data_IF_012074524950
#
_entry.id   IF_012074524950
#
_cell.length_a   1.000
_cell.length_b   1.000
_cell.length_c   1.000
_cell.angle_alpha   90.00
_cell.angle_beta   90.00
_cell.angle_gamma   90.00
#
_symmetry.space_group_name_H-M   'P 1'
#
loop_
_entity.id
_entity.type
_entity.pdbx_description
1 polymer ?
#
# COMPACT_ATOMS: atom_id res chain seq x y z
N UNK A 1 10.56 6.51 19.30
CA UNK A 1 9.80 4.99 18.61
C UNK A 1 8.25 5.65 18.29
N UNK A 2 8.17 6.77 16.76
CA UNK A 2 7.11 7.15 16.90
C UNK A 2 5.71 6.00 16.81
N UNK A 3 4.64 6.54 17.53
CA UNK A 3 3.48 5.71 16.93
C UNK A 3 3.04 5.98 16.07
N UNK A 4 2.88 4.53 15.44
CA UNK A 4 2.54 4.74 14.11
C UNK A 4 0.76 5.29 14.18
N UNK A 5 0.85 5.89 12.89
CA UNK A 5 0.05 6.89 12.65
C UNK A 5 -1.52 5.85 12.40
N UNK A 6 -2.21 5.62 13.08
CA UNK A 6 -3.39 5.12 13.23
C UNK A 6 -4.02 4.42 12.18
N UNK A 7 -3.76 3.53 11.34
CA UNK A 7 -4.40 2.66 10.17
C UNK A 7 -5.94 2.42 10.07
N UNK A 8 -6.35 2.68 8.99
CA UNK A 8 -7.80 2.06 9.13
C UNK A 8 -7.88 0.67 8.41
N UNK A 9 -8.98 0.15 8.70
CA UNK A 9 -8.80 -1.90 8.52
C UNK A 9 -8.57 -1.91 7.05
N UNK A 10 -8.46 -0.71 5.96
CA UNK A 10 -8.18 -1.22 4.47
C UNK A 10 -6.94 -1.38 4.58
N UNK A 11 -6.05 -0.28 5.30
CA UNK A 11 -4.50 -0.22 5.33
C UNK A 11 -4.16 1.25 5.54
N UNK A 12 -5.25 1.88 4.69
CA UNK A 12 -5.23 3.22 4.05
C UNK A 12 -4.37 4.04 5.94
N UNK A 13 -3.76 5.51 5.45
CA UNK A 13 -3.76 6.07 7.05
C UNK A 13 -5.36 6.53 7.57
N UNK A 14 -5.38 7.10 8.43
CA UNK A 14 -6.48 8.13 8.39
C UNK A 14 -6.81 9.46 7.69
N UNK A 15 -7.46 9.56 7.57
CA UNK A 15 -6.97 10.84 6.59
C UNK A 15 -8.69 11.24 6.10
N UNK A 16 -9.01 11.75 5.31
CA UNK A 16 -9.83 13.23 4.15
C UNK A 16 -9.84 13.06 3.25
N UNK A 17 -10.53 13.44 2.35
CA UNK A 17 -10.39 13.80 0.65
C UNK A 17 -10.83 15.42 0.24
N UNK A 18 -9.60 15.76 -0.25
CA UNK A 18 -10.29 17.03 -0.91
C UNK A 18 -10.43 17.06 -2.26
N UNK A 19 -11.30 17.97 -2.36
CA UNK A 19 -12.05 17.51 -3.80
C UNK A 19 -11.67 19.53 -4.17
N UNK A 20 -10.95 19.36 -5.47
CA UNK A 20 -10.66 20.80 -5.65
C UNK A 20 -11.72 21.12 -7.22
N UNK A 21 -12.57 21.69 -7.20
CA UNK A 21 -13.21 21.91 -8.24
C UNK A 21 -13.25 23.30 -9.56
N UNK A 22 -13.02 22.69 -10.61
CA UNK A 22 -12.36 24.00 -12.13
C UNK A 22 -14.34 23.67 -12.46
N UNK A 23 -13.52 24.31 -14.00
CA UNK A 23 -15.02 24.83 -14.50
C UNK A 23 -14.94 23.39 -15.93
N UNK A 24 -14.50 22.51 -15.43
CA UNK A 24 -14.61 20.93 -16.26
C UNK A 24 -14.87 19.75 -15.98
N UNK A 25 -14.21 20.01 -14.44
CA UNK A 25 -14.51 18.79 -13.46
C UNK A 25 -13.60 19.15 -11.95
N UNK A 26 -13.25 18.34 -11.43
CA UNK A 26 -12.61 17.99 -10.64
C UNK A 26 -11.82 17.40 -10.18
N UNK A 27 -10.68 17.31 -9.39
CA UNK A 27 -9.37 16.40 -8.51
C UNK A 27 -9.77 16.21 -7.15
N UNK A 28 -9.39 14.70 -7.19
CA UNK A 28 -9.59 14.27 -5.57
C UNK A 28 -8.29 13.81 -5.28
N UNK A 29 -8.09 14.15 -4.13
CA UNK A 29 -6.65 13.96 -3.20
C UNK A 29 -7.15 13.43 -2.23
N UNK A 30 -6.06 12.55 -1.42
CA UNK A 30 -6.46 12.42 -0.03
C UNK A 30 -5.28 12.95 0.59
N UNK A 31 -5.44 13.29 2.00
CA UNK A 31 -4.84 13.69 2.68
C UNK A 31 -5.14 12.79 3.70
N UNK A 32 -3.90 12.34 4.58
CA UNK A 32 -3.35 11.48 5.86
C UNK A 32 -3.33 12.52 6.97
N UNK A 33 -3.93 12.15 8.06
CA UNK A 33 -3.59 13.01 9.42
C UNK A 33 -2.35 12.93 9.63
N UNK A 34 -1.30 13.76 9.89
CA UNK A 34 0.08 13.76 10.37
C UNK A 34 0.77 13.61 8.84
N UNK A 35 0.24 12.90 7.81
CA UNK A 35 1.28 12.66 6.66
C UNK A 35 1.40 13.96 5.77
N UNK A 36 2.70 13.79 4.78
CA UNK A 36 2.34 14.87 3.37
C UNK A 36 1.51 14.60 2.82
N UNK A 37 0.90 15.54 2.03
CA UNK A 37 0.15 15.87 1.11
C UNK A 37 0.12 14.82 -0.38
N UNK A 38 1.71 14.88 -0.87
CA UNK A 38 1.97 14.08 -2.22
C UNK A 38 1.66 12.44 -1.86
N UNK A 39 1.77 11.90 -0.34
CA UNK A 39 1.39 10.46 -0.02
C UNK A 39 -0.22 10.06 -0.18
N UNK A 40 -0.28 9.62 -1.29
CA UNK A 40 -1.07 9.22 -2.05
C UNK A 40 -1.36 7.49 -2.04
N UNK A 41 -0.40 6.58 -1.95
CA UNK A 41 -0.48 5.22 -1.55
C UNK A 41 0.70 4.76 -0.61
N UNK A 42 0.71 3.13 -0.36
CA UNK A 42 1.61 2.79 0.74
C UNK A 42 2.53 1.80 -0.81
N UNK A 43 3.79 1.21 -0.65
CA UNK A 43 3.94 0.63 -2.06
C UNK A 43 5.08 -0.12 -1.17
N UNK A 44 4.97 -1.80 -1.61
CA UNK A 44 5.05 -2.76 -0.80
C UNK A 44 5.84 -3.67 -1.82
N UNK A 45 7.22 -4.31 -0.97
CA UNK A 45 7.86 -5.26 -2.08
C UNK A 45 8.09 -6.23 -1.47
N UNK A 46 7.55 -7.59 -1.46
CA UNK A 46 7.32 -8.79 -0.78
C UNK A 46 9.09 -9.45 -0.98
N UNK A 47 9.28 -9.49 0.37
CA UNK A 47 10.65 -10.56 0.60
C UNK A 47 11.58 -9.30 0.99
N UNK A 48 11.01 -8.09 0.84
CA UNK A 48 12.40 -7.19 1.58
C UNK A 48 12.94 -7.62 2.94
N UNK A 49 12.21 -7.48 3.52
CA UNK A 49 12.35 -7.89 4.80
C UNK A 49 11.92 -9.47 5.21
N UNK A 50 12.72 -9.71 5.43
CA UNK A 50 12.91 -11.57 6.31
C UNK A 50 11.63 -12.13 6.84
N UNK A 51 11.22 -11.03 8.03
CA UNK A 51 9.46 -11.42 8.72
C UNK A 51 8.77 -11.24 7.60
N UNK A 52 8.72 -11.01 6.66
CA UNK A 52 7.75 -11.04 5.48
C UNK A 52 7.29 -12.43 5.53
N UNK A 53 8.33 -13.40 5.33
CA UNK A 53 8.04 -14.85 5.35
C UNK A 53 7.39 -15.60 6.58
N UNK A 54 7.23 -14.83 7.48
CA UNK A 54 6.74 -15.35 8.74
C UNK A 54 5.31 -14.84 9.03
N UNK A 55 4.46 -13.84 7.70
CA UNK A 55 4.06 -12.90 8.16
C UNK A 55 2.61 -13.70 7.81
N UNK A 56 1.43 -14.27 8.00
CA UNK A 56 0.17 -14.72 7.51
C UNK A 56 -0.41 -13.60 6.27
N UNK A 57 -0.28 -14.25 5.36
CA UNK A 57 -0.90 -13.20 4.02
C UNK A 57 0.30 -13.02 3.26
N UNK A 58 1.37 -12.87 3.56
CA UNK A 58 2.61 -12.24 2.91
C UNK A 58 3.66 -13.72 3.00
N UNK A 59 3.54 -14.66 3.52
CA UNK A 59 4.08 -15.81 3.54
C UNK A 59 3.92 -16.75 2.41
N UNK A 60 2.81 -16.15 1.92
CA UNK A 60 2.23 -16.97 0.91
C UNK A 60 2.39 -16.77 -0.78
N UNK A 61 2.58 -15.01 -0.66
CA UNK A 61 2.98 -14.46 -1.90
C UNK A 61 4.74 -14.94 -2.18
N UNK A 62 5.24 -14.87 -3.78
CA UNK A 62 6.10 -15.06 -4.35
C UNK A 62 7.11 -13.73 -3.91
N UNK A 63 8.17 -13.86 -3.75
CA UNK A 63 9.32 -13.23 -3.35
C UNK A 63 9.29 -12.46 -4.88
N UNK A 64 9.50 -10.76 -4.32
CA UNK A 64 9.03 -9.47 -5.20
C UNK A 64 7.87 -9.43 -6.11
N UNK A 65 6.88 -9.68 -5.52
CA UNK A 65 5.45 -9.50 -5.73
C UNK A 65 5.31 -7.84 -5.07
N UNK A 66 4.87 -7.05 -6.01
CA UNK A 66 5.12 -5.72 -5.40
C UNK A 66 3.54 -5.82 -5.39
N UNK A 67 2.90 -4.52 -4.39
CA UNK A 67 1.73 -4.79 -3.58
C UNK A 67 1.39 -3.00 -3.61
N UNK A 68 0.17 -2.06 -3.90
CA UNK A 68 0.03 -1.17 -3.97
C UNK A 68 -1.06 -0.71 -3.13
N UNK A 69 -1.43 -0.01 -2.14
CA UNK A 69 -2.56 0.22 -1.42
C UNK A 69 -2.31 1.94 -1.98
N UNK A 70 -3.52 2.22 -3.00
CA UNK A 70 -3.80 3.37 -3.48
C UNK A 70 -5.01 3.59 -2.60
N UNK A 71 -4.53 5.66 -1.85
CA UNK A 71 -5.68 5.47 -1.36
C UNK A 71 -7.02 6.27 -1.74
N UNK A 72 -8.11 5.58 -1.71
CA UNK A 72 -9.14 5.90 -2.17
C UNK A 72 -9.14 5.78 -3.91
N UNK A 73 -8.45 4.09 -4.13
CA UNK A 73 -8.74 3.94 -5.33
C UNK A 73 -10.11 2.63 -5.45
N UNK A 74 -10.46 2.67 -6.39
CA UNK A 74 -11.92 2.07 -6.61
C UNK A 74 -11.31 0.82 -8.16
N UNK A 75 -12.82 0.09 -8.25
CA UNK A 75 -12.81 -1.10 -9.09
C UNK A 75 -12.53 -0.21 -10.66
N UNK A 76 -12.33 0.90 -11.24
CA UNK A 76 -12.41 1.55 -12.01
C UNK A 76 -11.10 2.52 -11.98
N UNK A 77 -9.96 2.03 -10.98
CA UNK A 77 -8.88 2.68 -10.90
C UNK A 77 -7.62 1.84 -11.61
N UNK A 78 -7.10 2.46 -12.72
CA UNK A 78 -6.21 1.97 -13.45
C UNK A 78 -4.61 2.36 -12.57
N UNK A 79 -3.71 1.44 -12.49
CA UNK A 79 -2.63 1.03 -11.58
C UNK A 79 -1.10 0.47 -12.30
N UNK A 80 -0.59 1.40 -12.86
CA UNK A 80 0.59 1.32 -13.24
C UNK A 80 1.98 1.40 -12.36
N UNK A 81 2.73 0.53 -13.07
CA UNK A 81 4.48 -0.11 -12.55
C UNK A 81 5.26 0.49 -13.60
N UNK A 82 6.22 0.77 -13.09
CA UNK A 82 7.65 0.87 -13.76
C UNK A 82 8.61 0.79 -12.92
N UNK A 83 9.28 -0.37 -13.19
CA UNK A 83 10.81 -0.94 -12.57
C UNK A 83 12.35 0.03 -13.47
N UNK A 84 12.67 0.35 -12.71
CA UNK A 84 13.85 0.87 -13.18
C UNK A 84 14.32 1.51 -14.67
N UNK A 85 13.11 2.27 -14.65
CA UNK A 85 12.93 2.73 -16.05
C UNK A 85 12.93 1.64 -17.40
N UNK A 86 12.12 0.96 -17.29
CA UNK A 86 11.63 0.17 -18.18
C UNK A 86 10.22 -0.20 -18.33
N UNK A 87 9.61 -0.52 -19.11
CA UNK A 87 8.19 -0.87 -19.75
C UNK A 87 7.81 -0.47 -18.38
N UNK A 88 5.88 0.24 -18.90
CA UNK A 88 5.17 0.22 -17.44
C UNK A 88 3.99 -0.95 -17.87
N UNK A 89 3.91 -1.68 -16.80
CA UNK A 89 3.22 -2.66 -16.71
C UNK A 89 1.88 -2.47 -15.88
N UNK A 90 0.74 -2.82 -16.60
CA UNK A 90 -0.49 -3.05 -15.70
C UNK A 90 -0.39 -3.49 -14.50
N UNK A 91 -1.28 -3.34 -13.44
CA UNK A 91 -1.02 -3.95 -11.78
C UNK A 91 -2.58 -4.54 -12.15
N UNK A 92 -2.80 -5.41 -11.73
CA UNK A 92 -4.12 -6.40 -11.10
C UNK A 92 -4.57 -6.23 -10.07
N UNK A 93 -6.24 -5.39 -9.92
CA UNK A 93 -6.40 -4.97 -8.95
C UNK A 93 -6.99 -6.41 -8.16
N UNK A 94 -6.63 -6.44 -6.87
CA UNK A 94 -7.25 -7.86 -5.71
C UNK A 94 -7.53 -7.49 -4.74
N UNK A 95 -8.67 -8.33 -4.22
CA UNK A 95 -9.00 -8.20 -2.73
C UNK A 95 -8.23 -8.87 -1.77
N UNK A 96 -7.60 -8.26 -0.85
CA UNK A 96 -6.26 -8.89 -0.26
C UNK A 96 -5.99 -8.11 1.58
N UNK A 97 -5.43 -8.49 2.62
CA UNK A 97 -5.38 -8.04 3.45
C UNK A 97 -3.86 -7.07 3.36
N UNK A 98 -4.08 -5.94 3.30
CA UNK A 98 -2.95 -4.99 3.33
C UNK A 98 -1.72 -5.14 4.00
N UNK A 99 -0.48 -5.42 3.15
CA UNK A 99 0.75 -5.87 3.94
C UNK A 99 0.99 -4.84 5.16
N UNK A 100 0.81 -3.58 5.67
CA UNK A 100 0.80 -2.89 6.79
C UNK A 100 0.06 -3.32 7.77
N UNK A 101 -1.55 -3.67 7.42
CA UNK A 101 -2.37 -4.30 8.28
C UNK A 101 -1.67 -5.90 8.98
N UNK A 102 -1.59 -6.58 7.84
CA UNK A 102 -0.94 -8.12 8.10
C UNK A 102 0.58 -7.94 9.35
N UNK A 103 0.79 -6.88 8.88
CA UNK A 103 2.36 -6.83 9.72
C UNK A 103 2.12 -6.09 10.97
N UNK A 104 1.47 -5.39 10.96
CA UNK A 104 0.51 -4.79 12.48
C UNK A 104 -0.06 -5.78 13.39
N UNK A 105 -0.54 -6.67 12.69
CA UNK A 105 -1.10 -7.57 13.19
C UNK A 105 -0.27 -8.99 13.94
N UNK A 106 0.78 -8.97 12.73
CA UNK A 106 1.43 -9.88 13.48
C UNK A 106 2.81 -9.28 14.83
N UNK A 107 2.87 -8.08 14.86
CA UNK A 107 3.36 -7.45 15.94
C UNK A 107 2.28 -7.17 17.11
N UNK A 108 1.18 -6.97 16.71
CA UNK A 108 0.43 -6.87 18.03
C UNK A 108 0.30 -8.30 18.59
N UNK A 109 0.52 -9.66 18.13
CA UNK A 109 0.09 -10.82 18.38
C UNK A 109 1.72 -11.12 19.15
N UNK A 110 2.24 -10.69 18.40
CA UNK A 110 3.73 -10.89 18.86
C UNK A 110 4.44 -10.48 20.55
N UNK A 111 3.62 -9.19 20.64
CA UNK A 111 3.51 -8.16 21.83
C UNK A 111 2.70 -8.53 22.68
N UNK A 112 1.62 -9.38 22.67
CA UNK A 112 0.17 -9.97 23.60
C UNK A 112 -0.46 -8.85 23.61
N UNK A 113 -0.88 -7.89 22.42
CA UNK A 113 -1.58 -7.05 22.26
C UNK A 113 -3.26 -7.15 21.30
N UNK A 114 -4.20 -7.26 22.06
CA UNK A 114 -4.80 -6.26 23.20
C UNK A 114 -5.03 -7.30 24.26
N UNK A 115 -4.45 -6.24 25.22
CA UNK A 115 -4.57 -6.87 26.41
C UNK A 115 -6.08 -6.90 27.04
N UNK A 116 -5.86 -7.82 27.90
CA UNK A 116 -7.85 -7.65 29.10
C UNK A 116 -7.65 -5.75 29.44
N UNK A 117 -6.93 -5.38 29.27
CA UNK A 117 -7.54 -3.50 29.88
C UNK A 117 -7.07 -2.89 29.02
N UNK A 118 -7.06 -3.33 27.37
CA UNK A 118 -7.24 -2.22 26.43
C UNK A 118 -8.79 -1.82 25.93
N UNK A 119 -8.79 -0.70 26.34
CA UNK A 119 -10.06 -0.25 25.53
C UNK A 119 -10.13 0.44 24.12
N UNK A 120 -9.15 0.26 23.14
CA UNK A 120 -8.98 0.47 22.37
C UNK A 120 -9.62 0.00 20.78
N UNK A 121 -9.87 -0.42 19.88
CA UNK A 121 -11.24 -1.15 19.18
C UNK A 121 -9.66 -1.50 18.45
N UNK A 122 -9.69 -2.97 18.45
CA UNK A 122 -8.59 -3.79 17.66
C UNK A 122 -8.50 -3.80 16.03
N UNK A 123 -7.62 -3.51 15.25
CA UNK A 123 -7.57 -3.67 14.21
C UNK A 123 -7.63 -5.36 13.71
N UNK A 124 -8.23 -5.25 12.82
CA UNK A 124 -8.91 -6.82 12.38
C UNK A 124 -8.62 -7.00 11.01
N UNK A 125 -8.36 -8.60 10.77
CA UNK A 125 -8.23 -8.87 9.19
C UNK A 125 -9.28 -8.85 8.48
N UNK A 126 -8.88 -7.58 7.81
CA UNK A 126 -10.30 -7.01 6.55
C UNK A 126 -9.71 -7.17 5.21
N UNK A 127 -10.08 -7.53 3.91
CA UNK A 127 -9.44 -7.56 2.80
C UNK A 127 -9.77 -5.84 2.67
N UNK A 128 -8.75 -5.30 1.59
CA UNK A 128 -9.12 -4.22 1.42
C UNK A 128 -9.26 -3.80 -0.59
N UNK A 129 -10.49 -3.38 -0.30
CA UNK A 129 -10.63 -3.04 -2.15
C UNK A 129 -9.91 -1.86 -2.22
N UNK A 130 -8.31 -1.32 -1.79
CA UNK A 130 -7.52 -0.61 -2.76
C UNK A 130 -6.15 -1.00 -2.57
N UNK A 131 -6.08 -2.42 -3.21
CA UNK A 131 -5.04 -3.25 -3.59
C UNK A 131 -4.78 -3.54 -5.25
N UNK A 132 -3.69 -3.39 -5.64
CA UNK A 132 -3.41 -3.82 -6.73
C UNK A 132 -1.77 -4.82 -6.75
N UNK A 133 -1.85 -5.52 -7.45
CA UNK A 133 -0.51 -6.52 -7.65
C UNK A 133 0.02 -7.04 -8.83
N UNK A 134 1.30 -6.75 -8.52
CA UNK A 134 2.04 -7.60 -9.88
C UNK A 134 2.90 -8.74 -9.55
N UNK A 135 3.01 -9.09 -10.10
CA UNK A 135 4.48 -10.34 -9.75
C UNK A 135 4.97 -10.16 -10.92
N UNK A 136 6.47 -10.26 -10.64
CA UNK A 136 7.63 -10.10 -11.82
C UNK A 136 8.40 -11.45 -11.50
N UNK A 137 8.41 -12.03 -13.13
CA UNK A 137 8.98 -13.13 -12.94
C UNK A 137 10.19 -13.48 -12.69
N UNK A 138 11.20 -12.37 -12.59
CA UNK A 138 12.70 -12.41 -13.16
C UNK A 138 13.26 -11.93 -11.17
N UNK A 139 14.03 -12.92 -11.00
CA UNK A 139 14.70 -12.36 -9.68
C UNK A 139 15.58 -11.32 -10.16
N UNK A 140 15.28 -9.89 -9.41
CA UNK A 140 16.16 -8.56 -9.41
C UNK A 140 17.50 -9.07 -8.98
N UNK A 141 18.58 -8.06 -9.60
CA UNK A 141 19.85 -8.42 -9.16
C UNK A 141 20.13 -7.72 -8.57
N UNK A 142 21.51 -7.94 -7.24
CA UNK A 142 21.79 -6.95 -6.62
C UNK A 142 22.04 -5.44 -6.72
N UNK A 143 21.12 -4.84 -5.91
CA UNK A 143 21.67 -3.45 -6.19
C UNK A 143 20.44 -2.90 -5.40
N UNK A 144 20.33 -1.12 -6.15
CA UNK A 144 19.68 -0.38 -5.85
C UNK A 144 18.15 -0.29 -6.68
N UNK A 145 17.01 -0.23 -6.78
CA UNK A 145 16.00 -0.53 -7.35
C UNK A 145 15.22 0.88 -7.33
N UNK A 146 14.64 1.08 -8.85
CA UNK A 146 13.41 2.16 -8.28
C UNK A 146 11.91 1.69 -8.90
N UNK A 147 11.09 1.39 -7.86
CA UNK A 147 9.86 1.76 -8.63
C UNK A 147 8.78 3.15 -8.92
N UNK A 148 8.25 3.39 -10.08
CA UNK A 148 7.49 4.50 -9.87
C UNK A 148 6.14 4.34 -9.91
N UNK A 149 4.88 4.23 -9.53
CA UNK A 149 3.59 3.82 -9.86
C UNK A 149 3.07 4.99 -10.30
N UNK A 150 1.79 5.09 -11.18
CA UNK A 150 1.16 5.49 -12.06
C UNK A 150 -0.47 5.47 -11.53
N UNK A 151 -1.04 5.88 -10.69
CA UNK A 151 -3.14 5.74 -10.80
C UNK A 151 -3.92 6.32 -10.78
N UNK A 152 -4.86 6.05 -11.83
CA UNK A 152 -5.88 7.17 -12.32
C UNK A 152 -6.96 6.62 -12.54
N UNK A 153 -7.74 7.31 -12.15
CA UNK A 153 -9.95 6.71 -12.74
C UNK A 153 -10.58 7.90 -13.49
N UNK A 154 -11.79 7.78 -13.93
CA UNK A 154 -12.53 8.54 -14.29
C UNK A 154 -13.54 9.17 -13.38
N UNK A 155 -13.10 9.32 -12.11
CA UNK A 155 -13.59 10.12 -11.27
C UNK A 155 -12.34 10.64 -10.33
N UNK A 156 -11.67 11.34 -11.23
CA UNK A 156 -10.80 12.27 -10.75
C UNK A 156 -9.44 12.25 -10.02
N UNK A 157 -9.25 10.59 -10.00
CA UNK A 157 -7.98 10.53 -9.41
C UNK A 157 -6.99 10.32 -10.37
N UNK A 158 -5.77 11.12 -10.15
CA UNK A 158 -4.51 11.01 -11.29
C UNK A 158 -3.16 11.27 -9.63
N UNK A 159 -2.77 10.11 -9.55
CA UNK A 159 -1.89 10.09 -8.56
C UNK A 159 -0.40 9.45 -8.67
N UNK A 160 0.23 9.76 -8.17
CA UNK A 160 1.76 9.48 -8.65
C UNK A 160 2.20 8.75 -7.24
N UNK A 161 3.35 7.60 -6.98
CA UNK A 161 4.41 7.35 -5.72
C UNK A 161 5.55 6.63 -6.59
N UNK A 162 6.72 6.75 -5.47
CA UNK A 162 7.58 5.84 -5.64
C UNK A 162 8.42 5.42 -4.98
N UNK A 163 9.17 4.25 -4.80
CA UNK A 163 9.89 3.48 -3.81
C UNK A 163 11.09 3.42 -4.11
N UNK A 164 12.40 3.55 -3.56
CA UNK A 164 13.45 2.90 -4.23
C UNK A 164 13.95 2.08 -2.77
N UNK A 165 14.41 0.75 -3.18
CA UNK A 165 15.00 0.03 -2.09
C UNK A 165 16.09 -0.72 -2.90
N UNK A 166 17.04 -1.82 -1.87
CA UNK A 166 18.11 -2.13 -2.30
C UNK A 166 17.57 -3.66 -2.19
N UNK A 167 18.24 -4.38 -3.14
CA UNK A 167 17.97 -5.49 -3.25
C UNK A 167 19.71 -5.93 -2.72
N UNK A 168 19.84 -7.50 -2.21
CA UNK A 168 21.34 -8.05 -1.48
C UNK A 168 21.35 -8.94 -2.13
#
# INVERSE_FOLDING_TARGET
MGIPAAIMQCGSPRGYFTLDFDRIGYDIKFKGVGLDSNRQMDIWVNGLDSIDGKIPGLDTLKPNTRIVNVYGGCDSTEVRIQLDNGTWNTMQHVSMIAPNVSRMLYWNKTAGYPTKYSRRAVLRRQKSPHIWKIEYPDVLTPGTHFVKIKAYDKYGLDVTGSLSFVKE
#
